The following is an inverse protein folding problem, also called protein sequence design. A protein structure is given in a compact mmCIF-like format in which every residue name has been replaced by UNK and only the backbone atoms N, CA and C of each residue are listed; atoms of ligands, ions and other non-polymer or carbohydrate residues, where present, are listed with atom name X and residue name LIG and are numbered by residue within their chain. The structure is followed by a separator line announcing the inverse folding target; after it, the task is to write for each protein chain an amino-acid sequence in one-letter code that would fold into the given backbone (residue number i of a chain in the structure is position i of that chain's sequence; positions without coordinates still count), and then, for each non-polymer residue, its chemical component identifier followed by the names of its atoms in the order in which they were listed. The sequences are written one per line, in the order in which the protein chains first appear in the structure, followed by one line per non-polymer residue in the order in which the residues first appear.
data_IF_776562523776
#
_entry.id   IF_776562523776
#
_cell.length_a   1.000
_cell.length_b   1.000
_cell.length_c   1.000
_cell.angle_alpha   90.00
_cell.angle_beta   90.00
_cell.angle_gamma   90.00
#
_symmetry.space_group_name_H-M   'P 1'
#
loop_
_entity.id
_entity.type
_entity.pdbx_description
1 polymer ?
#
# COMPACT_ATOMS: atom_id res chain seq x y z
N UNK A 1 13.00 1.59 19.85
CA UNK A 1 13.59 1.84 18.35
C UNK A 1 12.64 0.84 17.50
N UNK A 2 12.72 -0.17 17.79
CA UNK A 2 11.36 -1.11 17.29
C UNK A 2 9.70 -0.55 16.95
N UNK A 3 9.75 -0.14 18.10
CA UNK A 3 7.89 0.10 18.63
C UNK A 3 7.90 1.84 17.93
N UNK A 4 8.87 2.72 17.60
CA UNK A 4 8.65 3.78 16.92
C UNK A 4 8.90 3.34 15.05
N UNK A 5 9.69 2.62 15.09
CA UNK A 5 9.91 1.89 13.54
C UNK A 5 8.14 1.49 13.34
N UNK A 6 7.54 0.92 14.45
CA UNK A 6 6.25 0.00 13.74
C UNK A 6 5.37 1.14 13.92
N UNK A 7 5.76 2.10 14.61
CA UNK A 7 4.45 3.60 14.49
C UNK A 7 4.46 4.31 13.73
N UNK A 8 5.79 4.43 12.96
CA UNK A 8 5.93 5.09 12.11
C UNK A 8 5.38 4.34 10.38
N UNK A 9 6.15 3.09 10.61
CA UNK A 9 4.89 1.98 9.41
C UNK A 9 3.94 2.29 9.29
N UNK A 10 3.14 2.27 10.61
CA UNK A 10 1.59 1.98 10.72
C UNK A 10 0.75 3.44 10.22
N UNK A 11 1.30 4.86 10.41
CA UNK A 11 1.42 6.05 10.46
C UNK A 11 1.45 6.13 8.31
N UNK A 12 2.27 5.33 7.72
CA UNK A 12 2.96 5.00 6.32
C UNK A 12 1.89 4.58 5.74
N UNK A 13 1.35 2.93 6.16
CA UNK A 13 0.03 2.51 5.32
C UNK A 13 -0.73 3.23 6.01
N UNK A 14 -1.35 3.95 6.87
CA UNK A 14 -2.47 4.20 7.05
C UNK A 14 -2.72 5.10 6.16
N UNK A 15 -4.31 4.20 5.92
CA UNK A 15 -5.01 4.20 4.89
C UNK A 15 -5.46 6.38 4.39
N UNK A 16 -5.84 6.36 3.22
CA UNK A 16 -6.11 7.99 3.06
C UNK A 16 -7.49 8.26 3.87
N UNK A 17 -7.67 9.16 4.39
CA UNK A 17 -8.92 9.46 4.75
C UNK A 17 -10.06 9.36 3.62
N UNK A 18 -11.41 9.25 3.71
CA UNK A 18 -12.44 9.25 2.65
C UNK A 18 -12.46 10.29 1.71
N UNK A 19 -12.32 11.31 2.55
CA UNK A 19 -12.02 13.02 2.12
C UNK A 19 -11.36 13.35 0.74
N UNK A 20 -9.60 12.00 1.37
CA UNK A 20 -8.84 12.42 0.54
C UNK A 20 -9.19 11.69 -0.62
N UNK A 21 -9.54 10.64 -0.43
CA UNK A 21 -10.38 9.64 -1.88
C UNK A 21 -11.08 10.21 -2.94
N UNK A 22 -11.76 11.42 -2.45
CA UNK A 22 -12.51 12.19 -2.97
C UNK A 22 -12.01 12.96 -3.49
N UNK A 23 -11.13 13.27 -3.36
CA UNK A 23 -10.34 14.13 -3.87
C UNK A 23 -9.79 14.53 -5.44
N UNK A 24 -10.28 15.93 -6.10
CA UNK A 24 -9.47 15.80 -7.48
C UNK A 24 -8.16 15.28 -7.82
N UNK A 25 -7.41 15.80 -6.85
CA UNK A 25 -5.80 15.69 -6.77
C UNK A 25 -5.48 14.49 -5.90
N UNK A 26 -6.54 13.53 -6.44
CA UNK A 26 -6.06 12.00 -5.52
C UNK A 26 -4.95 11.32 -6.29
N UNK A 27 -4.64 11.53 -7.39
CA UNK A 27 -3.40 11.13 -8.33
C UNK A 27 -2.44 11.83 -7.37
N UNK A 28 -2.00 12.78 -7.54
CA UNK A 28 -0.48 13.69 -6.70
C UNK A 28 -0.85 12.98 -5.22
N UNK A 29 -1.48 12.92 -4.79
CA UNK A 29 -1.20 12.89 -3.22
C UNK A 29 -1.16 11.20 -3.31
N UNK A 30 -1.47 10.08 -3.71
CA UNK A 30 -1.35 8.84 -3.71
C UNK A 30 0.17 8.66 -4.53
N UNK A 31 0.50 9.49 -5.66
CA UNK A 31 1.97 9.89 -6.04
C UNK A 31 2.93 9.77 -4.45
N UNK A 32 2.20 11.09 -3.46
CA UNK A 32 3.27 11.72 -2.43
C UNK A 32 3.43 10.56 -1.52
N UNK A 33 2.21 9.91 -1.36
CA UNK A 33 2.20 8.78 -0.54
C UNK A 33 3.26 7.20 -0.65
N UNK A 34 2.86 6.83 -2.21
CA UNK A 34 3.99 6.04 -2.57
C UNK A 34 5.34 6.49 -2.46
N UNK A 35 5.66 7.56 -2.97
CA UNK A 35 7.35 8.03 -2.60
C UNK A 35 8.11 7.67 -1.56
N UNK A 36 6.43 8.45 -0.15
CA UNK A 36 6.76 8.12 1.50
C UNK A 36 7.55 7.31 1.84
N UNK A 37 6.54 5.69 1.37
CA UNK A 37 6.38 4.54 1.65
C UNK A 37 7.89 4.00 1.05
N UNK A 38 8.32 4.30 -0.27
CA UNK A 38 9.60 4.02 -0.50
C UNK A 38 10.69 4.61 0.03
N UNK A 39 10.43 5.98 0.61
CA UNK A 39 11.43 6.42 0.77
C UNK A 39 11.95 6.07 2.21
N UNK A 40 10.77 5.40 2.88
CA UNK A 40 11.25 4.76 4.53
C UNK A 40 11.78 2.99 3.91
N UNK A 41 11.54 2.65 3.24
CA UNK A 41 11.69 1.34 3.09
C UNK A 41 13.23 1.48 2.67
N UNK A 42 13.77 2.64 2.03
CA UNK A 42 15.15 2.35 1.83
C UNK A 42 15.68 3.34 2.83
N UNK A 43 15.61 4.31 3.67
CA UNK A 43 15.99 4.39 4.95
C UNK A 43 16.14 3.27 6.03
N UNK A 44 15.16 2.33 6.03
CA UNK A 44 15.19 1.22 6.72
C UNK A 44 15.21 -0.41 5.99
N UNK A 45 16.09 -0.49 4.94
CA UNK A 45 16.07 -1.36 4.01
C UNK A 45 16.41 -2.75 4.90
N UNK A 46 17.28 -2.88 5.38
CA UNK A 46 17.82 -4.04 6.24
C UNK A 46 16.53 -4.56 7.12
N UNK A 47 16.06 -3.46 7.84
CA UNK A 47 14.82 -3.97 8.75
C UNK A 47 13.92 -4.83 7.59
N UNK A 48 13.36 -4.30 6.43
CA UNK A 48 12.28 -4.65 6.07
C UNK A 48 12.88 -5.63 5.17
N UNK A 49 14.17 -5.90 4.79
CA UNK A 49 14.63 -7.36 4.07
C UNK A 49 14.74 -8.41 5.26
N UNK A 50 14.86 -8.43 6.64
CA UNK A 50 14.81 -9.41 7.93
C UNK A 50 13.66 -9.47 7.49
N UNK A 51 12.70 -8.93 8.08
CA UNK A 51 10.87 -8.78 8.11
C UNK A 51 10.76 -9.47 7.09
N UNK A 52 10.95 -9.02 5.50
CA UNK A 52 10.43 -9.83 4.43
C UNK A 52 10.72 -11.34 3.83
N UNK A 53 11.93 -11.58 4.79
CA UNK A 53 12.48 -13.28 5.02
C UNK A 53 12.24 -13.98 5.96
N UNK A 54 11.38 -13.56 6.93
CA UNK A 54 11.15 -13.63 8.55
C UNK A 54 10.18 -15.13 8.17
N UNK A 55 9.91 -16.07 8.89
CA UNK A 55 9.03 -17.13 9.02
C UNK A 55 7.49 -16.40 8.40
N UNK A 56 7.00 -17.47 7.40
CA UNK A 56 5.74 -17.36 6.52
C UNK A 56 4.53 -16.80 7.55
N UNK A 57 4.59 -17.21 8.68
CA UNK A 57 3.39 -16.99 9.62
C UNK A 57 3.87 -15.36 9.87
N UNK A 58 4.90 -14.69 10.03
CA UNK A 58 4.78 -13.54 10.70
C UNK A 58 4.59 -12.96 9.70
N UNK A 59 5.10 -12.99 8.22
CA UNK A 59 4.44 -12.40 6.99
C UNK A 59 2.84 -12.47 7.08
N UNK A 60 2.55 -13.67 7.05
CA UNK A 60 1.01 -13.87 6.78
C UNK A 60 0.38 -13.43 8.11
N UNK A 61 0.94 -12.59 9.63
CA UNK A 61 0.64 -12.23 10.12
C UNK A 61 0.22 -10.32 9.93
N UNK A 62 1.36 -10.16 9.09
CA UNK A 62 1.58 -8.91 9.23
C UNK A 62 0.42 -8.75 7.61
N UNK A 63 0.45 -9.20 6.34
CA UNK A 63 -0.50 -9.14 5.56
C UNK A 63 -2.10 -9.06 6.02
N UNK A 64 -2.17 -10.24 6.77
CA UNK A 64 -3.47 -10.06 7.42
C UNK A 64 -3.91 -8.53 8.18
N UNK A 65 -2.72 -8.05 8.86
CA UNK A 65 -3.22 -6.87 9.57
C UNK A 65 -3.41 -5.66 8.49
N UNK A 66 -2.23 -5.67 7.88
CA UNK A 66 -3.19 -4.41 6.73
C UNK A 66 -4.23 -4.41 5.84
N UNK A 67 -4.49 -6.09 5.52
CA UNK A 67 -5.83 -6.33 4.59
C UNK A 67 -6.97 -6.06 6.00
N UNK A 68 -7.12 -6.52 7.03
CA UNK A 68 -7.92 -5.59 7.99
C UNK A 68 -8.19 -3.60 8.10
N UNK A 69 -6.77 -3.43 7.98
CA UNK A 69 -6.92 -2.22 8.42
C UNK A 69 -7.25 -1.63 7.09
N UNK A 70 -7.18 -1.94 5.79
CA UNK A 70 -7.53 -1.56 4.70
C UNK A 70 -9.30 -1.84 4.22
N UNK A 71 -9.62 -2.95 5.07
CA UNK A 71 -11.38 -3.09 5.15
C UNK A 71 -11.95 -2.39 5.78
N UNK A 72 -11.19 -1.95 7.40
CA UNK A 72 -12.05 -1.03 7.98
C UNK A 72 -12.12 0.22 7.36
N UNK A 73 -11.19 0.66 7.05
CA UNK A 73 -11.13 2.17 6.43
C UNK A 73 -11.65 2.62 5.35
N UNK A 74 -11.46 1.54 4.35
CA UNK A 74 -11.90 1.61 2.50
C UNK A 74 -13.46 0.60 2.31
N UNK A 75 -13.37 -0.58 3.15
CA UNK A 75 -14.77 -0.92 2.82
C UNK A 75 -16.10 -0.55 2.84
N UNK A 76 -16.33 0.75 3.73
CA UNK A 76 -17.45 1.20 3.25
C UNK A 76 -17.18 1.93 1.92
N UNK A 77 -16.45 2.65 1.54
CA UNK A 77 -16.14 3.44 0.53
C UNK A 77 -16.32 2.54 -0.97
N UNK A 78 -15.88 1.58 -0.64
CA UNK A 78 -15.87 0.19 -2.06
C UNK A 78 -16.99 -0.21 -1.86
N UNK A 79 -18.00 0.96 -3.42
CA UNK A 79 -19.02 0.31 -4.10
C UNK A 79 -18.29 -0.68 -5.63
N UNK A 80 -17.87 -1.78 -5.18
CA UNK A 80 -17.58 -2.37 -6.15
C UNK A 80 -18.65 -3.93 -6.09
N UNK A 81 -18.22 -4.37 -7.32
CA UNK A 81 -18.93 -6.07 -7.01
C UNK A 81 -17.93 -7.22 -6.71
N UNK A 82 -16.41 -6.67 -6.45
CA UNK A 82 -15.82 -7.48 -5.62
C UNK A 82 -15.70 -7.05 -4.24
N UNK A 83 -16.21 -8.46 -3.56
CA UNK A 83 -16.00 -8.05 -2.22
C UNK A 83 -14.54 -7.66 -1.73
N UNK A 84 -14.79 -6.66 -0.83
CA UNK A 84 -13.84 -5.81 0.31
C UNK A 84 -12.49 -6.59 0.29
N UNK A 85 -13.05 -7.81 0.51
CA UNK A 85 -11.36 -8.32 1.36
C UNK A 85 -10.62 -8.76 0.15
N UNK A 86 -11.12 -9.18 -1.52
CA UNK A 86 -10.28 -9.77 -2.59
C UNK A 86 -9.32 -8.86 -2.78
N UNK A 87 -10.58 -7.11 -2.67
CA UNK A 87 -9.82 -6.03 -3.60
C UNK A 87 -8.66 -5.79 -1.96
N UNK A 88 -8.54 -5.85 -1.03
CA UNK A 88 -7.91 -5.96 0.35
C UNK A 88 -5.91 -6.84 -0.40
N UNK A 89 -6.58 -7.77 -0.16
CA UNK A 89 -5.86 -9.06 -0.29
C UNK A 89 -5.05 -8.49 -1.82
N UNK A 90 -5.39 -7.95 -2.96
CA UNK A 90 -4.91 -7.95 -4.07
C UNK A 90 -3.45 -6.56 -3.57
N UNK A 91 -4.36 -5.28 -3.28
CA UNK A 91 -3.82 -4.31 -3.09
C UNK A 91 -2.44 -4.87 -2.20
N UNK A 92 -2.40 -5.47 -0.89
CA UNK A 92 -1.68 -5.37 0.00
C UNK A 92 -0.40 -6.68 -0.13
N UNK A 93 -1.10 -7.91 -1.25
CA UNK A 93 -0.12 -8.92 -1.80
C UNK A 93 0.77 -8.47 -2.92
N UNK A 94 0.16 -7.40 -3.50
CA UNK A 94 1.13 -6.56 -4.98
C UNK A 94 1.98 -5.86 -4.49
N UNK A 95 1.69 -4.99 -3.24
CA UNK A 95 2.46 -3.75 -2.83
C UNK A 95 4.04 -4.74 -2.04
N UNK A 96 3.43 -5.62 -1.18
CA UNK A 96 4.67 -7.11 -0.64
C UNK A 96 5.43 -7.50 -1.87
N UNK A 97 4.94 -7.90 -2.24
CA UNK A 97 5.48 -8.74 -4.10
C UNK A 97 6.71 -7.53 -4.49
N UNK A 98 5.70 -6.31 -4.79
CA UNK A 98 6.61 -5.30 -5.37
C UNK A 98 8.09 -4.45 -4.56
N UNK A 99 7.79 -4.37 -3.06
CA UNK A 99 8.74 -4.31 -1.92
C UNK A 99 9.64 -5.50 -1.98
N UNK A 100 9.28 -6.39 -2.11
CA UNK A 100 10.53 -7.66 -1.75
C UNK A 100 11.49 -7.43 -3.04
N UNK A 101 10.38 -7.71 -4.14
CA UNK A 101 11.54 -7.60 -5.60
C UNK A 101 12.34 -6.48 -5.63
N UNK A 102 12.50 -5.36 -5.24
CA UNK A 102 13.09 -4.12 -4.97
C UNK A 102 13.99 -4.48 -4.10
N UNK A 103 13.63 -5.20 -2.99
CA UNK A 103 15.00 -4.85 -2.31
C UNK A 103 15.74 -6.18 -2.37
N UNK A 104 15.08 -7.07 -2.87
CA UNK A 104 16.15 -8.00 -3.72
C UNK A 104 16.76 -8.25 -4.53
N UNK A 105 16.56 -6.88 -5.54
CA UNK A 105 17.34 -6.29 -6.66
C UNK A 105 18.66 -5.31 -6.28
N UNK A 106 18.93 -5.11 -4.70
CA UNK A 106 19.32 -3.68 -4.39
C UNK A 106 18.86 -2.74 -4.64
N UNK A 107 18.02 -2.47 -4.93
CA UNK A 107 16.87 -1.32 -5.19
C UNK A 107 17.57 -0.53 -6.14
N UNK A 108 17.07 -1.07 -7.33
CA UNK A 108 18.03 -0.34 -8.30
C UNK A 108 17.25 0.93 -9.17
N UNK A 109 15.58 0.92 -8.45
CA UNK A 109 15.48 2.43 -8.93
C UNK A 109 15.37 3.47 -7.18
N UNK A 110 15.12 4.73 -8.37
CA UNK A 110 14.77 5.42 -6.81
C UNK A 110 13.56 5.09 -5.90
N UNK A 111 13.33 6.05 -4.80
CA UNK A 111 12.19 5.45 -4.05
C UNK A 111 10.97 6.50 -4.72
N UNK A 112 11.38 7.83 -5.73
CA UNK A 112 10.28 8.65 -6.28
C UNK A 112 9.80 7.38 -7.69
N UNK A 113 10.95 7.00 -8.41
CA UNK A 113 10.19 6.09 -9.30
C UNK A 113 8.99 4.99 -9.15
N UNK A 114 9.52 3.98 -7.73
CA UNK A 114 9.03 3.33 -7.38
C UNK A 114 7.78 3.32 -6.80
N UNK A 115 7.18 4.60 -6.43
CA UNK A 115 6.04 4.98 -5.71
C UNK A 115 5.63 5.40 -6.95
N UNK A 116 6.16 6.03 -8.11
CA UNK A 116 4.94 6.29 -9.47
C UNK A 116 4.81 5.50 -10.08
N UNK A 117 5.56 4.18 -10.18
CA UNK A 117 5.52 2.98 -10.49
C UNK A 117 4.32 2.06 -9.16
N UNK A 118 4.68 2.00 -8.17
CA UNK A 118 2.76 1.77 -7.48
C UNK A 118 2.14 1.66 -7.65
N UNK A 119 2.18 3.26 -7.67
CA UNK A 119 0.81 4.13 -8.09
C UNK A 119 0.29 4.04 -9.22
N UNK A 120 0.67 3.94 -10.10
CA UNK A 120 0.39 3.22 -11.68
C UNK A 120 -0.38 1.75 -11.99
N UNK A 121 0.59 1.10 -11.34
CA UNK A 121 0.44 -0.64 -11.36
C UNK A 121 -0.32 -1.00 -10.35
N UNK A 122 -0.38 -0.63 -9.02
CA UNK A 122 -1.59 -1.24 -7.76
C UNK A 122 -2.15 -0.37 -7.44
N UNK A 123 -2.14 0.83 -7.32
CA UNK A 123 -2.95 1.98 -6.60
C UNK A 123 -4.04 2.10 -7.51
N UNK A 124 -3.53 3.14 -8.66
CA UNK A 124 -4.73 3.64 -9.76
C UNK A 124 -5.79 2.60 -10.29
N UNK A 125 -5.34 1.54 -10.82
CA UNK A 125 -6.04 0.83 -11.48
C UNK A 125 -7.61 0.30 -10.08
N UNK A 126 -7.10 0.17 -9.01
CA UNK A 126 -8.13 -0.32 -8.30
C UNK A 126 -8.16 0.65 -7.86
N UNK A 127 -8.31 2.26 -7.61
CA UNK A 127 -8.99 3.22 -7.25
C UNK A 127 -10.17 3.52 -8.48
N UNK A 128 -9.47 3.64 -9.41
CA UNK A 128 -10.67 3.65 -10.89
C UNK A 128 -11.92 2.31 -10.83
N UNK A 129 -11.32 1.11 -10.55
CA UNK A 129 -12.04 0.30 -10.54
C UNK A 129 -13.58 0.58 -9.49
N UNK A 130 -13.14 1.01 -8.37
CA UNK A 130 -14.12 1.74 -7.14
C UNK A 130 -14.29 2.60 -7.56
N UNK A 131 -14.06 3.80 -7.96
CA UNK A 131 -14.39 5.36 -8.16
C UNK A 131 -15.25 5.40 -9.45
N UNK A 132 -14.81 4.20 -10.57
CA UNK A 132 -16.23 4.71 -11.87
C UNK A 132 -17.16 4.41 -11.81
N UNK A 133 -17.33 3.56 -10.98
CA UNK A 133 -18.92 3.00 -10.15
C UNK A 133 -20.12 4.22 -9.96
N UNK A 134 -19.35 5.24 -8.95
CA UNK A 134 -19.93 6.27 -8.30
C UNK A 134 -20.32 7.47 -9.28
N UNK A 135 -19.71 7.46 -9.97
CA UNK A 135 -19.95 8.49 -11.45
C UNK A 135 -20.93 7.78 -12.22
N UNK A 136 -21.36 6.73 -12.61
CA UNK A 136 -22.35 6.04 -13.51
C UNK A 136 -23.51 5.63 -12.79
N UNK A 137 -23.87 6.11 -11.85
CA UNK A 137 -24.65 6.17 -11.17
C UNK A 137 -25.59 7.66 -10.76
#
# INVERSE_FOLDING_TARGET
MLATTMRELRELIAPPSPETFANPNIDSIELTYGVILFEHIQLHSDLYRVLLRSERSVIESLMAFAIEEFKTNFGPLTQSDIPAGIIANHLVSSTFALVRWWLDQDMPYSPETMGEYHLRLIVKPMRDMIINKIMKE
#
